data_IF_417636423522
#
_entry.id   IF_417636423522
#
_cell.length_a   1.000
_cell.length_b   1.000
_cell.length_c   1.000
_cell.angle_alpha   90.00
_cell.angle_beta   90.00
_cell.angle_gamma   90.00
#
_symmetry.space_group_name_H-M   'P 1'
#
loop_
_entity.id
_entity.type
_entity.pdbx_description
1 polymer ?
#
# COMPACT_ATOMS: atom_id res chain seq x y z
N UNK A 1 1.09 -18.77 -12.32
CA UNK A 1 0.01 -17.84 -12.46
C UNK A 1 0.45 -16.41 -12.72
N UNK A 2 -0.30 -15.98 -14.07
CA UNK A 2 0.23 -14.51 -14.80
C UNK A 2 -0.73 -13.32 -14.03
N UNK A 3 0.09 -13.15 -13.04
CA UNK A 3 -0.41 -11.98 -12.90
C UNK A 3 -0.37 -10.71 -13.67
N UNK A 4 -1.35 -9.79 -14.14
CA UNK A 4 -1.34 -8.43 -15.01
C UNK A 4 -0.62 -7.48 -14.09
N UNK A 5 0.27 -6.83 -14.16
CA UNK A 5 1.50 -5.69 -13.77
C UNK A 5 1.30 -4.45 -14.07
N UNK A 6 1.06 -3.43 -13.44
CA UNK A 6 0.59 -2.43 -14.03
C UNK A 6 2.26 -1.65 -13.65
N UNK A 7 3.33 -1.75 -13.68
CA UNK A 7 4.53 -1.29 -13.42
C UNK A 7 5.35 -0.45 -14.80
N UNK A 8 6.00 0.05 -14.73
CA UNK A 8 7.01 0.71 -15.56
C UNK A 8 8.26 -0.68 -16.05
N UNK A 9 8.51 -0.96 -17.07
CA UNK A 9 9.29 -1.90 -17.18
C UNK A 9 10.16 -2.05 -16.99
N UNK A 10 11.41 -1.14 -16.76
CA UNK A 10 12.44 -1.31 -15.73
C UNK A 10 12.29 -1.34 -14.32
N UNK A 11 11.05 -1.44 -13.84
CA UNK A 11 10.79 -1.58 -12.40
C UNK A 11 10.50 -3.04 -12.43
N UNK A 12 9.64 -3.18 -13.32
CA UNK A 12 9.31 -5.02 -13.41
C UNK A 12 10.65 -6.13 -13.53
N UNK A 13 11.85 -5.22 -13.89
CA UNK A 13 12.91 -6.08 -13.87
C UNK A 13 13.50 -5.67 -12.86
N UNK A 14 13.61 -4.82 -12.43
CA UNK A 14 13.94 -4.81 -10.71
C UNK A 14 13.66 -5.42 -9.92
N UNK A 15 12.00 -5.76 -9.79
CA UNK A 15 11.38 -6.38 -8.52
C UNK A 15 11.75 -7.93 -9.07
N UNK A 16 11.97 -8.30 -10.56
CA UNK A 16 11.77 -9.34 -10.82
C UNK A 16 13.40 -10.18 -10.04
N UNK A 17 14.62 -9.49 -10.47
CA UNK A 17 16.02 -9.58 -9.97
C UNK A 17 15.55 -9.51 -8.53
N UNK A 18 15.09 -8.99 -7.76
CA UNK A 18 14.75 -8.94 -5.99
C UNK A 18 14.16 -9.91 -5.83
N UNK A 19 13.04 -10.49 -6.27
CA UNK A 19 12.40 -11.52 -6.18
C UNK A 19 13.69 -12.38 -6.29
N UNK A 20 14.33 -12.99 -7.66
CA UNK A 20 14.70 -14.01 -7.53
C UNK A 20 16.20 -14.12 -6.52
N UNK A 21 16.71 -12.87 -6.32
CA UNK A 21 17.43 -12.94 -4.82
C UNK A 21 16.79 -13.13 -3.30
N UNK A 22 16.14 -12.69 -3.07
CA UNK A 22 15.39 -13.13 -1.95
C UNK A 22 15.06 -14.90 -2.11
N UNK A 23 14.66 -15.21 -3.23
CA UNK A 23 14.70 -17.29 -3.36
C UNK A 23 15.83 -17.38 -3.04
N UNK A 24 16.63 -17.03 -3.18
CA UNK A 24 18.39 -17.38 -3.14
C UNK A 24 18.63 -17.29 -1.13
N UNK A 25 18.32 -16.02 -0.78
CA UNK A 25 18.66 -16.00 0.67
C UNK A 25 17.01 -15.34 1.22
N UNK A 26 16.17 -16.00 2.33
CA UNK A 26 15.32 -15.59 2.68
C UNK A 26 15.20 -14.43 3.69
N UNK A 27 16.33 -14.86 4.42
CA UNK A 27 16.51 -14.50 6.06
C UNK A 27 17.08 -12.61 5.58
N UNK A 28 17.98 -12.19 4.56
CA UNK A 28 18.23 -10.93 4.21
C UNK A 28 17.52 -10.13 3.77
N UNK A 29 15.93 -10.29 3.68
CA UNK A 29 14.47 -9.51 3.34
C UNK A 29 14.29 -9.60 4.57
N UNK A 30 14.10 -10.01 5.66
CA UNK A 30 13.68 -10.62 7.53
C UNK A 30 14.33 -9.10 7.75
N UNK A 31 15.46 -8.80 7.50
CA UNK A 31 16.50 -7.88 8.45
C UNK A 31 16.27 -6.19 8.18
N UNK A 32 15.58 -6.37 6.95
CA UNK A 32 15.43 -5.07 6.30
C UNK A 32 14.26 -4.26 6.36
N UNK A 33 12.83 -5.27 7.16
CA UNK A 33 11.99 -4.95 7.56
C UNK A 33 11.69 -4.12 8.35
N UNK A 34 11.22 -2.94 8.89
CA UNK A 34 10.84 -2.88 10.32
C UNK A 34 9.49 -3.51 10.51
N UNK A 35 9.26 -4.01 11.64
CA UNK A 35 8.32 -5.11 11.92
C UNK A 35 6.84 -4.22 11.93
N UNK A 36 5.62 -4.22 11.32
CA UNK A 36 4.33 -3.70 10.67
C UNK A 36 4.15 -3.98 12.50
N UNK A 37 3.77 -2.76 13.00
CA UNK A 37 2.64 -2.20 14.13
C UNK A 37 1.37 -3.23 13.78
N UNK A 38 1.03 -3.51 14.85
CA UNK A 38 -0.47 -4.73 14.99
C UNK A 38 -1.11 -4.12 14.03
N UNK A 39 -1.90 -2.80 14.07
CA UNK A 39 -2.93 -2.30 13.31
C UNK A 39 -2.62 -1.67 12.04
N UNK A 40 -1.39 -2.32 11.39
CA UNK A 40 -1.17 -1.80 10.28
C UNK A 40 -0.55 -0.20 9.69
N UNK A 41 -1.26 0.86 10.44
CA UNK A 41 -1.03 2.06 10.20
C UNK A 41 -0.15 2.80 11.81
N UNK A 42 -0.03 3.82 11.77
CA UNK A 42 0.66 4.58 12.84
C UNK A 42 -0.31 6.24 13.18
N UNK A 43 -0.64 5.93 14.32
CA UNK A 43 -1.35 7.31 14.57
C UNK A 43 -0.30 8.43 15.39
N UNK A 44 -0.35 9.53 14.35
CA UNK A 44 0.23 11.09 14.52
C UNK A 44 -0.75 11.76 14.75
N UNK A 45 -0.91 12.32 16.23
CA UNK A 45 -1.56 13.69 15.98
C UNK A 45 -3.21 13.73 15.80
N UNK A 46 -3.32 12.29 15.73
CA UNK A 46 -4.80 11.93 15.39
C UNK A 46 -4.99 11.19 13.95
N UNK A 47 -4.05 11.52 13.61
CA UNK A 47 -4.11 11.17 11.63
C UNK A 47 -3.36 9.63 11.57
N UNK A 48 -4.43 8.94 11.04
CA UNK A 48 -3.89 6.96 10.78
C UNK A 48 -3.15 7.30 9.74
N UNK A 49 -1.84 7.13 9.66
CA UNK A 49 -0.74 6.95 8.46
C UNK A 49 -0.80 5.73 7.97
N UNK A 50 -0.86 5.54 6.72
CA UNK A 50 -0.97 3.61 6.54
C UNK A 50 -0.02 3.64 5.11
N UNK A 51 1.40 2.98 5.18
CA UNK A 51 1.53 3.08 4.29
C UNK A 51 1.93 2.58 3.18
N UNK A 52 1.97 2.87 1.89
CA UNK A 52 1.89 1.99 0.42
C UNK A 52 3.29 2.27 0.26
N UNK A 53 4.14 1.32 0.23
CA UNK A 53 5.44 1.48 -0.05
C UNK A 53 6.11 0.10 -0.63
N UNK A 54 6.88 0.32 -2.15
CA UNK A 54 7.28 -0.75 -3.03
C UNK A 54 5.88 -0.81 -4.17
N UNK A 55 6.21 -2.67 -4.43
CA UNK A 55 4.82 -3.03 -5.31
C UNK A 55 3.99 -3.18 -4.71
N UNK A 56 2.65 -2.64 -5.65
CA UNK A 56 1.46 -3.17 -4.93
C UNK A 56 1.08 -4.95 -5.42
N UNK A 57 0.85 -5.80 -4.17
CA UNK A 57 0.52 -7.01 -4.32
C UNK A 57 -0.90 -7.15 -3.74
N UNK A 58 -1.51 -8.23 -4.27
CA UNK A 58 -3.12 -8.92 -4.11
C UNK A 58 -2.74 -9.16 -2.19
N UNK A 59 -1.78 -10.09 -1.73
CA UNK A 59 -1.48 -10.12 -0.35
C UNK A 59 -0.37 -9.97 0.43
N UNK A 60 -0.50 -9.79 1.14
CA UNK A 60 0.65 -9.42 2.28
C UNK A 60 1.61 -10.13 2.51
N UNK A 61 3.05 -10.18 1.76
CA UNK A 61 3.72 -10.59 1.69
C UNK A 61 5.37 -9.97 2.47
N UNK A 62 6.77 -10.68 2.07
CA UNK A 62 7.75 -10.57 2.75
C UNK A 62 8.00 -8.85 1.40
N UNK A 63 7.48 -9.09 0.28
CA UNK A 63 7.27 -7.85 -0.83
C UNK A 63 6.67 -6.87 -1.42
N UNK A 64 6.43 -5.76 -1.05
CA UNK A 64 5.57 -4.99 -1.53
C UNK A 64 4.42 -4.23 -1.10
N UNK A 65 3.71 -3.89 -0.69
CA UNK A 65 2.23 -3.67 -0.14
C UNK A 65 0.60 -3.94 -0.40
N UNK A 66 0.71 -5.29 0.25
CA UNK A 66 -0.48 -5.87 0.22
C UNK A 66 -1.75 -5.16 0.30
N UNK A 67 -2.82 -5.34 -0.69
CA UNK A 67 -3.73 -4.78 -0.63
C UNK A 67 -4.92 -4.97 0.24
N UNK A 68 -4.44 -6.27 0.90
CA UNK A 68 -5.48 -6.88 1.58
C UNK A 68 -4.98 -6.26 2.86
N UNK A 69 -3.93 -5.91 3.23
CA UNK A 69 -3.09 -5.20 4.46
C UNK A 69 -3.35 -3.67 4.61
N UNK A 70 -3.68 -3.14 3.23
CA UNK A 70 -4.11 -1.70 3.62
C UNK A 70 -5.19 -1.86 3.63
N UNK A 71 -6.51 -2.73 2.95
CA UNK A 71 -7.71 -2.49 3.60
C UNK A 71 -8.12 -2.92 4.53
N UNK A 72 -7.14 -3.39 5.37
CA UNK A 72 -7.52 -4.07 6.67
C UNK A 72 -7.35 -2.90 7.20
N UNK A 73 -5.59 -1.91 7.11
CA UNK A 73 -5.34 -1.25 7.87
C UNK A 73 -6.84 0.94 7.64
N UNK A 74 -7.23 0.56 6.37
CA UNK A 74 -8.53 1.14 6.39
C UNK A 74 -9.14 1.32 7.23
N UNK A 75 -10.26 -0.44 6.79
CA UNK A 75 -11.11 -0.99 7.94
C UNK A 75 -10.19 -0.42 9.93
N UNK A 76 -9.60 -0.89 10.41
CA UNK A 76 -9.26 -0.28 11.55
C UNK A 76 -8.90 1.30 11.88
N UNK A 77 -8.85 2.04 10.94
CA UNK A 77 -8.98 3.18 11.03
C UNK A 77 -9.82 3.52 10.69
N UNK A 78 -10.39 3.48 10.47
CA UNK A 78 -12.15 4.09 10.45
C UNK A 78 -12.99 3.68 11.46
N UNK A 79 -12.58 2.44 12.35
CA UNK A 79 -12.85 2.09 13.39
C UNK A 79 -12.55 2.83 14.44
N UNK A 80 -11.23 3.14 14.58
CA UNK A 80 -10.46 3.73 16.06
C UNK A 80 -10.72 5.16 16.14
N UNK A 81 -11.78 5.54 16.76
CA UNK A 81 -12.11 6.98 17.37
C UNK A 81 -10.80 7.78 17.70
N UNK A 82 -9.80 7.49 17.88
CA UNK A 82 -8.81 7.92 18.22
C UNK A 82 -7.44 8.53 16.74
N UNK A 83 -8.67 7.85 15.40
CA UNK A 83 -7.79 8.26 13.99
C UNK A 83 -9.28 9.39 13.99
N UNK A 84 -8.77 10.53 13.49
CA UNK A 84 -10.05 11.77 13.24
C UNK A 84 -9.70 11.74 11.48
N UNK A 85 -8.78 11.66 11.14
CA UNK A 85 -8.08 11.64 9.68
C UNK A 85 -7.76 10.02 9.00
N UNK A 86 -7.13 10.14 7.86
CA UNK A 86 -6.27 8.83 7.16
C UNK A 86 -5.62 9.64 6.48
N UNK A 87 -4.39 9.18 6.46
CA UNK A 87 -3.13 9.43 5.48
C UNK A 87 -2.86 8.12 4.41
N UNK A 88 -2.73 7.93 2.98
CA UNK A 88 -2.01 7.13 2.51
C UNK A 88 -0.61 7.96 2.33
N UNK A 89 0.16 7.12 2.70
CA UNK A 89 2.12 7.43 2.80
C UNK A 89 2.06 6.34 1.71
N UNK A 90 2.39 7.22 0.44
CA UNK A 90 2.46 6.19 -0.81
C UNK A 90 4.08 6.78 -1.17
N UNK A 91 4.63 5.71 -1.66
CA UNK A 91 6.12 5.36 -2.45
C UNK A 91 6.03 4.74 -3.16
N UNK A 92 5.21 4.10 -4.04
CA UNK A 92 5.08 3.11 -5.08
C UNK A 92 4.92 3.03 -6.54
N UNK A 93 5.47 2.17 -7.58
CA UNK A 93 5.38 1.67 -8.81
C UNK A 93 3.81 1.68 -9.09
N UNK A 94 3.40 1.18 -8.29
CA UNK A 94 1.82 0.46 -8.79
C UNK A 94 1.95 -0.80 -8.79
N UNK A 95 1.62 -1.61 -9.45
CA UNK A 95 1.34 -3.29 -9.27
C UNK A 95 0.28 -3.93 -9.66
N UNK A 96 0.02 -4.45 -9.13
CA UNK A 96 -1.35 -5.77 -9.78
C UNK A 96 -2.82 -5.57 -10.01
N UNK A 97 -3.15 -5.30 -10.92
CA UNK A 97 -4.66 -4.42 -11.04
C UNK A 97 -5.64 -5.28 -10.62
N UNK A 98 -5.33 -6.63 -10.66
CA UNK A 98 -6.64 -7.13 -9.92
C UNK A 98 -6.49 -6.92 -8.42
N UNK A 99 -7.73 -6.30 -8.04
CA UNK A 99 -8.40 -6.09 -6.79
C UNK A 99 -7.86 -4.51 -6.53
N UNK A 100 -7.67 -3.95 -7.45
CA UNK A 100 -6.99 -2.41 -7.61
C UNK A 100 -7.97 -1.71 -7.17
N UNK A 101 -9.28 -1.98 -8.37
CA UNK A 101 -10.42 -1.37 -8.01
C UNK A 101 -11.11 -1.34 -6.72
N UNK A 102 -11.45 -2.68 -5.79
CA UNK A 102 -11.81 -2.77 -4.80
C UNK A 102 -11.06 -2.17 -4.02
N UNK A 103 -10.26 -1.84 -3.81
CA UNK A 103 -9.80 -1.50 -2.75
C UNK A 103 -9.72 0.25 -2.73
N UNK A 104 -9.48 0.56 -4.07
CA UNK A 104 -9.89 2.43 -4.55
C UNK A 104 -11.47 2.29 -4.30
N UNK A 105 -12.28 1.40 -4.15
CA UNK A 105 -13.65 2.05 -4.35
C UNK A 105 -13.76 1.57 -2.25
N UNK A 106 -13.00 1.18 -1.58
CA UNK A 106 -13.19 0.96 0.00
C UNK A 106 -12.31 2.48 0.26
N UNK A 107 -11.12 2.86 -0.39
CA UNK A 107 -11.18 4.62 0.10
C UNK A 107 -11.87 5.50 -0.63
N UNK A 108 -12.24 5.37 -1.31
CA UNK A 108 -13.67 6.32 -1.76
C UNK A 108 -14.74 6.42 -0.81
N UNK A 109 -15.15 5.01 -0.24
CA UNK A 109 -15.95 4.86 0.76
C UNK A 109 -15.60 5.77 1.80
N UNK A 110 -14.07 5.15 2.11
CA UNK A 110 -13.49 5.93 3.43
C UNK A 110 -13.74 6.97 3.48
N UNK A 111 -13.37 7.90 2.90
CA UNK A 111 -13.63 9.09 2.60
C UNK A 111 -14.72 10.15 3.00
N UNK A 112 -15.85 9.24 2.66
CA UNK A 112 -17.21 9.38 2.90
C UNK A 112 -17.37 9.70 4.99
N UNK A 113 -16.35 9.03 5.70
CA UNK A 113 -16.90 8.87 7.06
C UNK A 113 -15.55 9.37 7.62
N UNK A 114 -14.84 9.37 7.11
CA UNK A 114 -13.06 10.38 7.55
C UNK A 114 -12.59 11.08 6.30
N UNK A 115 -11.81 12.25 6.59
CA UNK A 115 -10.82 12.55 5.88
C UNK A 115 -10.23 11.98 5.66
N UNK A 116 -9.82 11.64 4.09
CA UNK A 116 -8.84 10.81 3.41
C UNK A 116 -7.78 11.96 3.10
N UNK A 117 -6.84 11.71 2.73
CA UNK A 117 -5.96 12.31 2.16
C UNK A 117 -4.38 11.25 1.82
N UNK A 118 -3.92 11.40 0.59
CA UNK A 118 -2.91 10.67 0.19
C UNK A 118 -1.44 11.56 -0.26
N UNK A 119 -0.33 11.52 0.49
CA UNK A 119 0.88 12.21 0.63
C UNK A 119 1.67 11.69 -1.05
N UNK A 120 1.89 11.86 -1.59
CA UNK A 120 3.38 10.86 -2.79
C UNK A 120 4.60 11.79 -2.50
N UNK A 121 5.15 10.32 -1.00
CA UNK A 121 6.93 10.65 -0.52
C UNK A 121 7.79 10.44 -1.35
N UNK A 122 7.45 9.77 -2.79
CA UNK A 122 8.28 9.79 -4.02
C UNK A 122 7.24 9.55 -4.22
N UNK A 123 7.91 8.15 -5.67
CA UNK A 123 7.13 7.52 -6.56
C UNK A 123 5.94 7.56 -6.23
N UNK A 124 4.61 7.36 -7.18
CA UNK A 124 3.34 7.49 -7.27
C UNK A 124 2.70 7.33 -8.30
N UNK A 125 2.88 6.33 -9.17
CA UNK A 125 2.32 5.86 -10.57
C UNK A 125 1.69 4.57 -10.72
N UNK A 126 1.05 4.71 -11.94
CA UNK A 126 -0.21 3.48 -12.30
C UNK A 126 -1.07 2.70 -11.21
N UNK A 127 -1.16 1.81 -10.69
CA UNK A 127 -2.44 1.47 -9.32
C UNK A 127 -2.32 2.62 -8.57
N UNK A 128 -0.90 3.10 -8.14
CA UNK A 128 -0.72 3.81 -6.30
C UNK A 128 -1.39 4.99 -6.46
N UNK A 129 -1.58 5.65 -8.59
CA UNK A 129 -1.80 7.11 -8.29
C UNK A 129 -3.64 6.76 -8.63
N UNK A 130 -3.62 5.69 -9.08
CA UNK A 130 -5.06 5.54 -9.03
C UNK A 130 -6.05 5.31 -7.49
N UNK A 131 -5.18 4.63 -6.19
CA UNK A 131 -5.17 4.78 -5.16
C UNK A 131 -5.68 6.28 -4.50
N UNK A 132 -4.25 6.45 -4.88
CA UNK A 132 -4.14 8.46 -4.14
C UNK A 132 -5.81 9.35 -4.90
N UNK A 133 -6.16 9.27 -6.18
CA UNK A 133 -6.57 9.91 -6.40
C UNK A 133 -8.26 9.49 -5.67
N UNK A 134 -8.85 8.58 -5.36
CA UNK A 134 -9.47 8.42 -4.71
C UNK A 134 -10.02 8.93 -3.28
N UNK A 135 -8.34 9.43 -2.89
CA UNK A 135 -8.70 10.18 -1.28
C UNK A 135 -9.32 11.39 -1.06
N UNK A 136 -9.17 12.59 -2.52
CA UNK A 136 -9.64 13.83 -2.45
C UNK A 136 -10.74 13.46 -3.37
N UNK A 137 -11.72 14.75 -3.22
CA UNK A 137 -12.49 15.69 -4.38
C UNK A 137 -11.71 16.59 -4.60
#
# INVERSE_FOLDING_TARGET
MNELWALPFEMAEQVLAELDSAKSNPQALVEGFPERKARGYELVGGVAVIPVSGPIVREQGWYGAGQDAVASSLKAALADPSARAILLDITSPGGVVAGTKELADAIAEARTKKRCAAYANGLCASAAYWLASCTRR
#
